data_IF_836961699181
#
_entry.id   IF_836961699181
#
_cell.length_a   1.000
_cell.length_b   1.000
_cell.length_c   1.000
_cell.angle_alpha   90.00
_cell.angle_beta   90.00
_cell.angle_gamma   90.00
#
_symmetry.space_group_name_H-M   'P 1'
#
loop_
_entity.id
_entity.type
_entity.pdbx_description
1 polymer ?
#
# COMPACT_ATOMS: atom_id res chain seq x y z
N UNK A 1 19.61 -15.52 31.38
CA UNK A 1 18.98 -14.99 30.44
C UNK A 1 19.56 -16.08 28.80
N UNK A 2 18.76 -16.05 28.28
CA UNK A 2 19.44 -17.09 27.23
C UNK A 2 19.43 -15.90 25.90
N UNK A 3 20.29 -15.83 25.48
CA UNK A 3 20.76 -15.53 23.71
C UNK A 3 19.83 -15.89 22.71
N UNK A 4 18.74 -14.90 22.26
CA UNK A 4 17.84 -15.12 21.54
C UNK A 4 18.47 -15.43 19.96
N UNK A 5 18.35 -16.46 19.82
CA UNK A 5 18.76 -16.89 18.63
C UNK A 5 18.01 -16.43 17.22
N UNK A 6 18.49 -15.90 16.35
CA UNK A 6 17.93 -15.21 15.34
C UNK A 6 17.43 -16.17 14.64
N UNK A 7 16.08 -16.18 14.31
CA UNK A 7 15.61 -17.35 13.20
C UNK A 7 16.62 -16.80 11.40
N UNK A 8 17.47 -17.67 11.18
CA UNK A 8 18.25 -17.46 10.36
C UNK A 8 17.77 -16.68 8.89
N UNK A 9 18.04 -15.70 8.33
CA UNK A 9 17.92 -14.90 7.18
C UNK A 9 17.66 -15.60 5.71
N UNK A 10 16.76 -14.99 5.38
CA UNK A 10 16.15 -15.85 3.77
C UNK A 10 16.12 -14.52 3.06
N UNK A 11 16.59 -14.68 1.37
CA UNK A 11 16.51 -13.55 0.84
C UNK A 11 14.79 -14.25 -0.46
N UNK A 12 14.21 -13.61 -0.16
CA UNK A 12 12.75 -13.96 -0.88
C UNK A 12 12.77 -13.67 -2.83
N UNK A 13 13.51 -12.11 -2.90
CA UNK A 13 13.64 -11.94 -4.03
C UNK A 13 15.50 -12.39 -4.51
N UNK A 14 15.42 -13.51 -4.98
CA UNK A 14 16.58 -13.84 -5.33
C UNK A 14 17.22 -13.68 -6.09
N UNK A 15 16.20 -13.98 -7.38
CA UNK A 15 16.48 -13.65 -8.39
C UNK A 15 16.16 -12.02 -9.13
N UNK A 16 15.92 -11.15 -8.30
CA UNK A 16 16.13 -9.58 -8.41
C UNK A 16 15.35 -9.31 -9.55
N UNK A 17 13.91 -9.85 -9.65
CA UNK A 17 12.99 -9.37 -10.46
C UNK A 17 12.50 -8.10 -9.82
N UNK A 18 12.41 -7.52 -10.73
CA UNK A 18 11.70 -5.58 -10.61
C UNK A 18 10.00 -5.80 -11.10
N UNK A 19 9.64 -5.35 -9.65
CA UNK A 19 8.26 -4.43 -10.31
C UNK A 19 7.61 -4.23 -11.53
N UNK A 20 9.11 -3.06 -11.74
CA UNK A 20 8.48 -2.34 -12.90
C UNK A 20 9.44 -2.91 -14.38
N UNK A 21 9.03 -3.93 -15.04
CA UNK A 21 9.53 -4.60 -16.45
C UNK A 21 9.71 -3.28 -17.41
N UNK A 22 10.92 -3.75 -18.34
CA UNK A 22 10.65 -2.99 -19.96
C UNK A 22 9.86 -3.21 -20.49
N UNK A 23 9.16 -1.48 -20.79
CA UNK A 23 8.46 -1.20 -21.65
C UNK A 23 7.14 -1.11 -20.59
N UNK A 24 7.11 -1.60 -19.19
CA UNK A 24 6.06 -1.30 -18.60
C UNK A 24 6.30 0.39 -18.21
N UNK A 25 4.96 1.26 -18.68
CA UNK A 25 5.13 2.85 -18.13
C UNK A 25 4.84 3.34 -16.68
N UNK A 26 4.57 4.00 -16.62
CA UNK A 26 4.11 4.67 -15.32
C UNK A 26 2.58 4.62 -15.34
N UNK A 27 2.00 3.94 -15.04
CA UNK A 27 0.79 3.47 -14.37
C UNK A 27 -0.16 5.50 -14.09
N UNK A 28 0.62 5.41 -13.98
CA UNK A 28 -0.15 7.29 -13.34
C UNK A 28 -0.20 8.19 -14.68
N UNK A 29 0.95 7.89 -15.18
CA UNK A 29 1.47 9.06 -16.41
C UNK A 29 0.15 8.33 -17.50
N UNK A 30 -0.05 6.93 -17.51
CA UNK A 30 -1.04 6.41 -18.45
C UNK A 30 -2.58 6.52 -18.06
N UNK A 31 -2.72 7.10 -16.83
CA UNK A 31 -3.60 7.63 -15.90
C UNK A 31 -4.21 9.12 -16.38
N UNK A 32 -2.95 10.29 -16.89
CA UNK A 32 -3.28 11.17 -17.23
C UNK A 32 -3.23 11.87 -15.89
N UNK A 33 -2.26 11.46 -14.74
CA UNK A 33 -2.06 11.97 -13.34
C UNK A 33 -1.33 12.78 -13.47
N UNK A 34 -0.30 13.05 -14.47
CA UNK A 34 0.86 14.00 -14.51
C UNK A 34 1.60 13.97 -15.93
N UNK A 35 2.14 14.35 -16.51
CA UNK A 35 3.08 13.98 -18.16
C UNK A 35 4.34 15.04 -17.48
N UNK A 36 5.28 14.95 -19.04
CA UNK A 36 6.58 16.04 -19.60
C UNK A 36 5.30 17.05 -19.90
N UNK A 37 5.57 18.64 -19.88
CA UNK A 37 5.19 18.95 -20.96
C UNK A 37 6.75 19.54 -21.68
N UNK A 38 6.24 20.40 -23.17
CA UNK A 38 7.03 20.68 -23.99
C UNK A 38 9.22 21.02 -23.68
N UNK A 39 8.76 21.71 -22.26
CA UNK A 39 10.46 22.08 -21.95
C UNK A 39 11.09 20.86 -21.35
N UNK A 40 10.15 19.83 -21.43
CA UNK A 40 10.77 18.70 -20.47
C UNK A 40 10.17 18.17 -19.43
N UNK A 41 10.14 19.31 -18.61
CA UNK A 41 9.67 19.23 -17.06
C UNK A 41 8.47 18.51 -16.62
N UNK A 42 8.24 17.85 -15.32
CA UNK A 42 6.90 17.47 -15.22
C UNK A 42 6.04 18.19 -14.37
N UNK A 43 4.79 17.86 -14.93
CA UNK A 43 3.78 18.77 -14.66
C UNK A 43 2.59 17.95 -14.53
N UNK A 44 1.72 18.06 -13.26
CA UNK A 44 0.96 17.78 -12.40
C UNK A 44 -0.41 18.32 -13.47
N UNK A 45 -0.91 17.25 -14.34
CA UNK A 45 -2.63 17.13 -15.01
C UNK A 45 -4.21 16.64 -14.10
N UNK A 46 -4.21 16.07 -13.30
CA UNK A 46 -5.41 15.67 -11.87
C UNK A 46 -4.75 15.91 -10.97
N UNK A 47 -4.86 16.97 -10.20
CA UNK A 47 -4.55 17.41 -8.92
C UNK A 47 -5.55 16.36 -8.12
N UNK A 48 -6.78 16.09 -8.82
CA UNK A 48 -7.85 15.49 -7.72
C UNK A 48 -8.05 14.03 -7.85
N UNK A 49 -6.62 13.26 -8.48
CA UNK A 49 -7.34 12.05 -8.90
C UNK A 49 -7.69 11.16 -8.00
N UNK A 50 -6.87 11.01 -6.92
CA UNK A 50 -7.25 9.93 -5.41
C UNK A 50 -8.19 10.58 -4.69
N UNK A 51 -8.69 12.02 -5.12
CA UNK A 51 -9.72 12.87 -3.82
C UNK A 51 -10.79 12.84 -4.68
N UNK A 52 -11.18 12.69 -5.68
CA UNK A 52 -12.17 12.62 -6.16
C UNK A 52 -12.37 11.18 -7.04
N UNK A 53 -13.80 10.70 -7.02
CA UNK A 53 -13.85 9.22 -7.91
C UNK A 53 -14.95 9.21 -8.16
N UNK A 54 -15.84 9.05 -9.49
CA UNK A 54 -17.15 8.84 -9.98
C UNK A 54 -17.46 10.23 -9.33
N UNK A 55 -17.21 11.48 -9.06
CA UNK A 55 -18.39 12.45 -8.23
C UNK A 55 -18.70 12.59 -7.05
N UNK A 56 -17.39 11.14 -6.15
CA UNK A 56 -17.58 11.34 -4.84
C UNK A 56 -16.07 11.85 -4.27
N UNK A 57 -16.18 12.43 -2.98
CA UNK A 57 -14.89 12.86 -2.57
C UNK A 57 -14.35 11.10 -1.69
N UNK A 58 -13.09 11.02 -1.51
CA UNK A 58 -12.73 10.38 -1.67
C UNK A 58 -11.89 9.92 0.67
N UNK A 59 -12.17 9.76 0.74
CA UNK A 59 -11.51 9.21 2.17
C UNK A 59 -10.59 8.23 2.12
N UNK A 60 -9.28 8.60 1.92
CA UNK A 60 -8.00 8.15 1.45
C UNK A 60 -7.99 6.79 2.47
N UNK A 61 -7.77 6.88 4.02
CA UNK A 61 -7.51 5.73 5.10
C UNK A 61 -8.65 4.70 4.80
N UNK A 62 -10.28 5.11 4.57
CA UNK A 62 -11.06 4.24 4.39
C UNK A 62 -11.38 3.39 3.10
N UNK A 63 -10.98 4.08 1.83
CA UNK A 63 -11.70 3.83 0.45
C UNK A 63 -10.63 3.20 -0.05
N UNK A 64 -8.96 3.27 0.38
CA UNK A 64 -7.86 2.78 -0.12
C UNK A 64 -7.20 1.72 1.24
N UNK A 65 -6.57 2.72 2.39
CA UNK A 65 -5.65 2.05 3.20
C UNK A 65 -6.20 0.82 3.62
N UNK A 66 -7.43 1.05 4.19
CA UNK A 66 -7.87 0.12 4.66
C UNK A 66 -8.49 -1.68 4.10
N UNK A 67 -8.72 -0.89 2.81
CA UNK A 67 -9.06 -2.38 1.84
C UNK A 67 -7.84 -3.05 1.82
N UNK A 68 -7.24 -2.40 1.53
CA UNK A 68 -5.28 -2.43 1.02
C UNK A 68 -5.08 -3.48 2.63
N UNK A 69 -4.59 -2.72 3.54
CA UNK A 69 -4.12 -3.33 4.56
C UNK A 69 -4.88 -4.84 5.26
N UNK A 70 -6.21 -4.89 5.09
CA UNK A 70 -7.31 -6.40 5.28
C UNK A 70 -6.57 -7.33 4.65
N UNK A 71 -6.58 -6.92 3.42
CA UNK A 71 -6.25 -7.89 2.34
C UNK A 71 -4.80 -8.48 2.30
N UNK A 72 -4.08 -7.51 2.84
CA UNK A 72 -2.31 -7.90 3.08
C UNK A 72 -2.42 -9.16 4.49
N UNK A 73 -3.10 -8.13 5.50
CA UNK A 73 -3.31 -9.19 6.55
C UNK A 73 -3.58 -10.42 6.30
N UNK A 74 -4.70 -10.65 5.70
CA UNK A 74 -5.53 -12.43 5.17
C UNK A 74 -4.36 -13.20 4.43
N UNK A 75 -3.85 -12.39 3.82
CA UNK A 75 -2.36 -12.98 2.57
C UNK A 75 -1.55 -13.64 3.24
N UNK A 76 -1.08 -12.62 4.51
CA UNK A 76 0.33 -12.93 5.32
C UNK A 76 -0.28 -14.04 6.11
N UNK A 77 -1.78 -14.11 6.95
CA UNK A 77 -1.88 -15.09 7.62
C UNK A 77 -2.40 -16.36 6.93
N UNK A 78 -2.90 -16.23 6.29
CA UNK A 78 -3.09 -17.43 5.14
C UNK A 78 -1.76 -18.51 5.13
N UNK A 79 -0.55 -17.79 5.49
CA UNK A 79 0.66 -18.45 4.73
C UNK A 79 1.44 -18.77 6.06
N UNK A 80 0.78 -17.69 7.17
CA UNK A 80 1.82 -17.91 8.71
C UNK A 80 -0.02 -17.34 9.71
N UNK A 81 -0.40 -18.16 10.27
CA UNK A 81 -1.73 -17.81 11.05
C UNK A 81 -1.23 -17.14 12.42
N UNK A 82 0.23 -17.09 12.78
CA UNK A 82 0.55 -16.64 13.92
C UNK A 82 1.26 -14.84 13.69
N UNK A 83 1.27 -14.76 12.52
CA UNK A 83 2.11 -13.28 11.89
C UNK A 83 1.43 -12.04 13.03
N UNK A 84 2.24 -11.71 13.68
CA UNK A 84 1.65 -10.42 14.17
C UNK A 84 2.01 -9.26 13.30
N UNK A 85 1.07 -8.98 12.86
CA UNK A 85 1.59 -7.38 11.52
C UNK A 85 0.73 -6.33 12.32
N UNK A 86 1.86 -5.22 12.19
CA UNK A 86 2.03 -3.88 12.77
C UNK A 86 1.75 -2.92 11.10
N UNK A 87 0.39 -2.32 11.39
CA UNK A 87 0.49 -1.29 10.28
C UNK A 87 -0.01 -0.13 10.70
N UNK A 88 0.07 1.21 9.69
CA UNK A 88 0.19 2.52 10.44
C UNK A 88 -0.32 3.31 9.36
N UNK A 89 -1.51 4.06 10.16
CA UNK A 89 -2.18 5.27 8.96
C UNK A 89 -1.15 6.30 8.67
N UNK A 90 -1.61 7.02 7.48
CA UNK A 90 -1.64 8.14 7.64
C UNK A 90 -1.31 9.44 8.75
N UNK A 91 -0.27 9.96 9.01
CA UNK A 91 -0.46 10.75 10.38
C UNK A 91 -1.39 12.12 9.79
N UNK A 92 -1.74 12.69 9.50
CA UNK A 92 -2.62 13.54 9.58
C UNK A 92 -4.26 13.17 9.09
N UNK A 93 -4.86 11.30 9.19
CA UNK A 93 -5.55 11.14 9.10
C UNK A 93 -6.55 10.69 9.86
N UNK A 94 -7.54 10.64 10.02
CA UNK A 94 -8.53 10.13 11.20
C UNK A 94 -7.85 8.12 11.04
N UNK A 95 -7.78 7.24 11.97
CA UNK A 95 -7.01 5.93 11.74
C UNK A 95 -8.55 5.12 11.03
N UNK A 96 -8.45 4.21 10.19
CA UNK A 96 -9.36 3.59 9.62
C UNK A 96 -10.23 3.27 10.97
N UNK A 97 -11.68 3.30 10.45
CA UNK A 97 -12.98 1.99 10.99
C UNK A 97 -12.71 0.56 10.51
N UNK A 98 -12.18 -0.11 11.72
CA UNK A 98 -11.74 -1.31 11.57
C UNK A 98 -12.96 -2.16 11.66
N UNK A 99 -13.81 -2.66 10.62
CA UNK A 99 -14.55 -4.23 10.98
C UNK A 99 -14.17 -4.66 11.99
N UNK A 100 -15.43 -5.08 12.87
CA UNK A 100 -15.15 -6.32 14.23
C UNK A 100 -14.64 -7.21 14.04
N UNK A 101 -14.71 -8.07 12.78
CA UNK A 101 -14.24 -9.18 12.09
C UNK A 101 -12.43 -8.98 12.20
N UNK A 102 -12.16 -7.52 11.73
CA UNK A 102 -10.75 -7.78 11.67
C UNK A 102 -9.92 -6.78 13.11
N UNK A 103 -10.56 -6.63 14.16
CA UNK A 103 -10.19 -6.12 15.21
C UNK A 103 -9.00 -6.86 15.73
N UNK A 104 -9.40 -8.17 15.58
CA UNK A 104 -8.37 -9.34 15.99
C UNK A 104 -6.99 -9.00 15.39
N UNK A 105 -7.49 -8.72 13.86
CA UNK A 105 -6.50 -8.90 12.97
C UNK A 105 -4.77 -8.14 12.86
N UNK A 106 -4.77 -7.03 13.37
CA UNK A 106 -4.07 -5.95 12.84
C UNK A 106 -3.27 -5.48 14.26
N UNK A 107 -2.12 -5.19 14.38
CA UNK A 107 -1.68 -4.62 15.76
C UNK A 107 -2.03 -3.05 14.77
N UNK A 108 -2.59 -1.76 15.18
CA UNK A 108 -2.38 -0.36 15.20
C UNK A 108 -1.86 0.01 16.02
#
# INVERSE_FOLDING_TARGET
>A
FGALRLPGRVRLNAQGVRAWQAGAGCIWREHGVWDVDNSGLPRLLEPGYFAQVHGRTVNFTQDYYYPFARRFARHVRALDNRAAIFVQSEVTHDPPRWDGADAGALVY
#
